data_IF_259516372826
#
_entry.id   IF_259516372826
#
_cell.length_a   1.000
_cell.length_b   1.000
_cell.length_c   1.000
_cell.angle_alpha   90.00
_cell.angle_beta   90.00
_cell.angle_gamma   90.00
#
_symmetry.space_group_name_H-M   'P 1'
#
loop_
_entity.id
_entity.type
_entity.pdbx_description
1 polymer ?
#
# COMPACT_ATOMS: atom_id res chain seq x y z
N UNK A 1 31.62 49.20 -1.95
CA UNK A 1 30.72 49.96 -2.78
C UNK A 1 30.07 48.82 -3.95
N UNK A 2 28.88 48.77 -4.16
CA UNK A 2 27.93 48.09 -5.03
C UNK A 2 28.45 47.15 -6.11
N UNK A 3 27.66 45.80 -6.30
CA UNK A 3 26.24 45.60 -5.93
C UNK A 3 26.02 44.07 -6.27
N UNK A 4 24.86 43.86 -5.93
CA UNK A 4 23.88 43.30 -6.80
C UNK A 4 23.61 42.01 -7.79
N UNK A 5 23.27 40.95 -7.25
CA UNK A 5 23.46 39.75 -8.19
C UNK A 5 22.73 38.86 -7.47
N UNK A 6 21.33 38.64 -6.99
CA UNK A 6 20.78 37.78 -5.93
C UNK A 6 20.12 36.86 -7.24
N UNK A 7 20.47 36.17 -8.49
CA UNK A 7 19.37 35.37 -9.36
C UNK A 7 18.71 34.41 -8.66
N UNK A 8 17.28 35.03 -7.64
CA UNK A 8 16.54 33.91 -7.25
C UNK A 8 15.73 33.47 -8.56
N UNK A 9 15.59 32.18 -9.22
CA UNK A 9 14.85 31.98 -10.05
C UNK A 9 13.53 31.70 -9.65
N UNK A 10 12.79 32.53 -9.51
CA UNK A 10 11.36 32.43 -9.07
C UNK A 10 10.61 31.51 -9.86
N UNK A 11 10.84 30.39 -9.87
CA UNK A 11 9.96 29.35 -10.63
C UNK A 11 8.14 29.54 -10.04
N UNK A 12 8.06 30.31 -11.07
CA UNK A 12 6.06 30.24 -10.84
C UNK A 12 5.64 29.15 -10.15
N UNK A 13 5.23 29.52 -9.01
CA UNK A 13 3.68 28.21 -8.60
C UNK A 13 3.08 29.20 -9.03
N UNK A 14 2.13 28.59 -10.09
CA UNK A 14 0.85 28.95 -10.54
C UNK A 14 0.35 28.11 -9.43
N UNK A 15 -0.26 29.02 -8.23
CA UNK A 15 -0.97 29.20 -7.42
C UNK A 15 -2.48 29.06 -8.03
N UNK A 16 -2.72 27.86 -8.52
CA UNK A 16 -4.67 27.34 -8.58
C UNK A 16 -4.98 27.63 -7.57
N UNK A 17 -5.41 29.32 -6.96
CA UNK A 17 -6.46 29.35 -6.41
C UNK A 17 -7.75 28.68 -6.52
N UNK A 18 -8.13 27.75 -6.49
CA UNK A 18 -9.41 27.13 -6.13
C UNK A 18 -9.76 27.55 -5.31
N UNK A 19 -10.87 28.78 -5.75
CA UNK A 19 -12.03 29.79 -5.33
C UNK A 19 -12.86 28.69 -3.97
N UNK A 20 -12.62 29.38 -2.79
CA UNK A 20 -13.49 28.67 -1.52
C UNK A 20 -14.57 28.20 -2.02
N UNK A 21 -15.51 27.42 -2.78
CA UNK A 21 -16.70 27.43 -3.03
C UNK A 21 -17.20 26.59 -1.93
N UNK A 22 -18.09 27.31 -1.33
CA UNK A 22 -19.07 27.38 -0.06
C UNK A 22 -19.30 25.62 0.05
N UNK A 23 -19.45 24.81 0.86
CA UNK A 23 -19.81 23.93 1.33
C UNK A 23 -20.86 24.35 1.89
N UNK A 24 -22.28 24.47 1.52
CA UNK A 24 -23.59 24.38 1.69
C UNK A 24 -23.84 22.93 1.53
N UNK A 25 -24.18 22.26 3.44
CA UNK A 25 -24.67 21.46 3.46
C UNK A 25 -25.96 21.10 2.91
N UNK A 26 -25.70 19.82 2.00
CA UNK A 26 -26.75 19.22 1.65
C UNK A 26 -27.22 19.52 -0.11
N UNK A 27 -26.03 20.31 -0.92
CA UNK A 27 -26.58 20.69 -2.00
C UNK A 27 -26.54 19.40 -2.66
N UNK A 28 -27.24 18.75 -3.33
CA UNK A 28 -27.11 17.82 -4.15
C UNK A 28 -26.53 18.01 -5.64
N UNK A 29 -25.36 18.05 -6.28
CA UNK A 29 -24.62 18.72 -7.15
C UNK A 29 -25.05 17.73 -7.92
N UNK A 30 -25.19 18.54 -9.22
CA UNK A 30 -25.88 17.74 -10.92
C UNK A 30 -24.74 17.91 -11.59
N UNK A 31 -24.66 17.00 -12.86
CA UNK A 31 -23.96 16.54 -13.86
C UNK A 31 -23.45 17.52 -14.84
N UNK A 32 -23.98 18.58 -14.81
CA UNK A 32 -23.89 20.43 -15.62
C UNK A 32 -22.69 21.08 -14.17
N UNK A 33 -22.66 20.58 -13.13
CA UNK A 33 -22.17 21.74 -12.19
C UNK A 33 -21.07 21.16 -11.69
N UNK A 34 -20.47 19.85 -12.14
CA UNK A 34 -19.52 18.60 -12.39
C UNK A 34 -18.54 18.58 -13.21
N UNK A 35 -19.35 19.25 -14.20
CA UNK A 35 -18.77 19.39 -15.45
C UNK A 35 -17.77 20.37 -15.08
N UNK A 36 -18.59 21.54 -15.47
CA UNK A 36 -18.12 23.00 -15.08
C UNK A 36 -16.72 23.03 -14.03
N UNK A 37 -17.28 22.40 -12.89
CA UNK A 37 -16.24 22.29 -11.85
C UNK A 37 -14.73 21.77 -12.13
N UNK A 38 -14.40 20.19 -13.21
CA UNK A 38 -13.88 19.68 -13.88
C UNK A 38 -12.98 20.11 -15.18
N UNK A 39 -13.87 21.15 -15.46
CA UNK A 39 -13.55 22.80 -16.74
C UNK A 39 -13.75 21.31 -18.41
N UNK A 40 -14.86 20.17 -17.93
CA UNK A 40 -14.89 19.19 -19.17
C UNK A 40 -16.31 19.63 -19.75
N UNK A 41 -16.96 19.61 -21.21
CA UNK A 41 -17.81 19.58 -21.82
C UNK A 41 -18.87 18.82 -20.95
N UNK A 42 -20.24 19.14 -21.02
CA UNK A 42 -21.45 18.65 -20.30
C UNK A 42 -21.66 17.30 -20.80
N UNK A 43 -21.22 17.27 -22.12
CA UNK A 43 -21.85 15.77 -22.70
C UNK A 43 -20.75 15.01 -23.01
N UNK A 44 -19.44 15.17 -22.60
CA UNK A 44 -18.33 14.68 -22.11
C UNK A 44 -18.86 14.11 -20.21
N UNK A 45 -19.17 14.75 -19.92
CA UNK A 45 -19.35 14.16 -18.45
C UNK A 45 -20.46 13.31 -18.19
N UNK A 46 -21.72 13.84 -19.14
CA UNK A 46 -22.84 12.74 -19.07
C UNK A 46 -22.28 11.55 -19.53
N UNK A 47 -21.46 11.75 -20.32
CA UNK A 47 -20.76 10.24 -21.23
C UNK A 47 -20.12 9.51 -20.57
N UNK A 48 -19.19 9.92 -19.63
CA UNK A 48 -18.40 9.46 -18.80
C UNK A 48 -19.07 9.21 -17.30
N UNK A 49 -20.14 9.47 -16.84
CA UNK A 49 -20.82 9.17 -15.81
C UNK A 49 -22.24 7.81 -16.28
N UNK A 50 -22.01 8.20 -17.36
CA UNK A 50 -23.43 6.95 -18.02
C UNK A 50 -22.26 5.71 -17.83
N UNK A 51 -21.02 5.67 -18.28
CA UNK A 51 -20.34 4.57 -18.42
C UNK A 51 -19.70 4.36 -16.85
N UNK A 52 -19.75 5.01 -15.93
CA UNK A 52 -19.60 4.53 -14.48
C UNK A 52 -21.00 3.85 -14.08
N UNK A 53 -21.68 4.73 -14.34
CA UNK A 53 -23.21 3.65 -13.80
C UNK A 53 -23.00 2.71 -14.33
N UNK A 54 -22.90 2.36 -15.76
CA UNK A 54 -22.78 0.89 -16.21
C UNK A 54 -21.94 -0.35 -15.21
N UNK A 55 -20.50 0.20 -15.56
CA UNK A 55 -19.54 -0.16 -14.64
C UNK A 55 -20.37 -0.74 -13.51
N UNK A 56 -20.62 0.31 -12.37
CA UNK A 56 -20.79 0.06 -11.01
C UNK A 56 -22.16 -0.85 -11.16
N UNK A 57 -23.04 -1.51 -11.98
CA UNK A 57 -24.26 -1.76 -11.76
C UNK A 57 -25.33 -0.62 -11.55
N UNK A 58 -25.35 0.24 -11.46
CA UNK A 58 -26.29 1.58 -11.31
C UNK A 58 -27.19 1.76 -12.36
N UNK A 59 -28.60 1.11 -11.75
CA UNK A 59 -29.58 0.88 -12.95
C UNK A 59 -30.31 2.27 -12.96
N UNK A 60 -30.72 3.56 -11.97
CA UNK A 60 -31.46 4.45 -11.47
C UNK A 60 -30.34 5.98 -12.20
N UNK A 61 -31.12 6.35 -13.18
CA UNK A 61 -30.72 8.14 -13.81
C UNK A 61 -31.45 9.05 -12.23
N UNK A 62 -30.58 9.09 -11.52
CA UNK A 62 -30.50 10.47 -10.80
C UNK A 62 -30.11 11.35 -11.47
N UNK A 63 -31.11 12.25 -11.15
CA UNK A 63 -31.15 14.02 -11.83
C UNK A 63 -30.21 14.54 -10.80
N UNK A 64 -30.01 13.91 -9.48
CA UNK A 64 -28.94 14.22 -8.31
C UNK A 64 -27.74 13.48 -8.33
N UNK A 65 -26.64 13.72 -8.24
CA UNK A 65 -25.30 12.52 -8.22
C UNK A 65 -25.03 12.33 -6.58
N UNK A 66 -25.02 11.32 -6.06
CA UNK A 66 -24.25 11.11 -5.03
C UNK A 66 -23.00 11.42 -4.65
N UNK A 67 -22.55 11.93 -3.40
CA UNK A 67 -21.26 12.41 -3.08
C UNK A 67 -20.47 11.16 -3.27
N UNK A 68 -20.62 9.80 -3.60
CA UNK A 68 -19.59 9.21 -3.55
C UNK A 68 -19.89 9.01 -5.21
N UNK A 69 -20.67 9.48 -6.01
CA UNK A 69 -20.28 9.71 -7.69
C UNK A 69 -19.73 10.37 -7.51
N UNK A 70 -20.14 11.56 -7.17
CA UNK A 70 -19.13 12.82 -7.27
C UNK A 70 -17.51 12.35 -6.98
N UNK A 71 -17.40 12.03 -6.27
CA UNK A 71 -15.81 11.88 -5.61
C UNK A 71 -15.42 10.94 -6.42
N UNK A 72 -15.99 9.60 -7.11
CA UNK A 72 -15.22 9.11 -7.89
C UNK A 72 -14.80 9.18 -9.08
N UNK A 73 -15.89 10.07 -9.49
CA UNK A 73 -15.75 11.08 -10.90
C UNK A 73 -14.27 11.96 -10.89
N UNK A 74 -14.40 12.71 -9.68
CA UNK A 74 -13.25 13.86 -9.86
C UNK A 74 -12.33 12.56 -9.60
N UNK A 75 -11.58 11.68 -9.31
CA UNK A 75 -10.70 11.06 -9.07
C UNK A 75 -10.21 10.21 -10.65
N UNK A 76 -11.69 9.98 -11.29
CA UNK A 76 -11.59 9.42 -12.81
C UNK A 76 -10.81 10.15 -13.64
N UNK A 77 -10.94 11.66 -13.33
CA UNK A 77 -10.97 12.82 -14.17
C UNK A 77 -9.87 13.00 -13.62
N UNK A 78 -9.18 12.81 -12.95
CA UNK A 78 -7.33 13.13 -12.25
C UNK A 78 -6.78 12.17 -12.75
N UNK A 79 -7.06 10.85 -13.09
CA UNK A 79 -6.75 9.80 -13.53
C UNK A 79 -6.07 9.78 -14.99
N UNK A 80 -7.27 10.70 -15.82
CA UNK A 80 -7.59 10.63 -17.03
C UNK A 80 -6.55 11.63 -17.41
N UNK A 81 -6.10 12.83 -16.81
CA UNK A 81 -5.52 14.32 -16.94
C UNK A 81 -4.24 14.19 -17.21
N UNK A 82 -4.18 12.94 -15.48
CA UNK A 82 -2.60 12.61 -15.57
C UNK A 82 -1.45 12.31 -16.41
N UNK A 83 -0.06 12.19 -16.18
CA UNK A 83 0.81 12.13 -17.11
C UNK A 83 0.51 10.92 -17.88
N UNK A 84 -0.46 10.33 -17.75
CA UNK A 84 -0.22 8.65 -18.53
C UNK A 84 -1.32 8.56 -19.49
N UNK A 85 -2.10 9.36 -19.69
CA UNK A 85 -3.14 9.39 -20.60
C UNK A 85 -3.94 7.93 -20.73
N UNK A 86 -4.54 7.52 -19.63
CA UNK A 86 -5.40 6.51 -19.66
C UNK A 86 -6.74 6.48 -20.03
N UNK A 87 -7.34 5.84 -20.16
CA UNK A 87 -8.73 5.73 -21.40
C UNK A 87 -9.81 5.85 -20.26
N UNK A 88 -11.13 6.27 -20.70
CA UNK A 88 -11.83 6.68 -19.40
C UNK A 88 -12.41 5.44 -18.80
N UNK A 89 -12.61 4.62 -19.49
CA UNK A 89 -13.21 2.70 -18.79
C UNK A 89 -11.98 2.55 -18.14
N UNK A 90 -11.06 2.24 -18.40
CA UNK A 90 -10.21 2.22 -17.73
C UNK A 90 -9.95 2.94 -16.41
N UNK A 91 -9.95 4.21 -16.03
CA UNK A 91 -9.67 4.93 -15.03
C UNK A 91 -10.91 4.98 -14.21
N UNK A 92 -12.07 4.54 -14.39
CA UNK A 92 -13.27 4.46 -13.65
C UNK A 92 -12.92 2.68 -12.98
N UNK A 93 -12.62 2.12 -13.92
CA UNK A 93 -12.35 0.37 -13.76
C UNK A 93 -11.27 0.13 -12.58
N UNK A 94 -10.30 1.49 -12.42
CA UNK A 94 -9.42 1.06 -11.49
C UNK A 94 -10.14 2.17 -9.92
N UNK A 95 -10.87 2.80 -10.05
CA UNK A 95 -11.88 4.22 -9.43
C UNK A 95 -12.88 2.77 -8.02
N UNK A 96 -13.35 1.88 -9.08
CA UNK A 96 -14.54 1.03 -8.71
C UNK A 96 -13.50 0.03 -7.80
N UNK A 97 -12.06 -0.21 -8.28
CA UNK A 97 -11.18 -1.51 -7.50
C UNK A 97 -11.42 -2.54 -8.53
N UNK A 98 -11.95 -2.54 -9.83
CA UNK A 98 -11.92 -3.78 -10.45
C UNK A 98 -10.73 -4.00 -11.41
N UNK A 99 -10.09 -2.86 -11.48
CA UNK A 99 -9.04 -3.02 -12.08
C UNK A 99 -7.60 -2.93 -11.32
N UNK A 100 -7.22 -4.09 -10.36
CA UNK A 100 -5.71 -3.71 -9.73
C UNK A 100 -4.39 -3.28 -10.60
N UNK A 101 -4.04 -2.45 -10.23
CA UNK A 101 -2.59 -1.56 -10.80
C UNK A 101 -1.49 -2.88 -10.65
N UNK A 102 -0.83 -3.16 -11.96
CA UNK A 102 0.16 -4.34 -11.79
C UNK A 102 1.02 -3.52 -11.45
N UNK A 103 1.48 -4.77 -10.50
CA UNK A 103 2.96 -4.25 -9.23
C UNK A 103 4.06 -4.31 -10.40
N UNK A 104 4.65 -2.78 -10.04
CA UNK A 104 5.76 -2.52 -11.22
C UNK A 104 6.78 -3.63 -10.64
N UNK A 105 7.81 -4.17 -11.70
CA UNK A 105 8.00 -5.22 -11.24
C UNK A 105 9.77 -5.47 -10.38
N UNK A 106 9.92 -3.47 -10.51
CA UNK A 106 10.86 -3.33 -9.34
C UNK A 106 10.31 -3.65 -8.04
N UNK A 107 9.22 -3.58 -7.42
CA UNK A 107 8.59 -3.57 -6.13
C UNK A 107 8.22 -5.24 -5.83
N UNK A 108 8.11 -5.73 -7.06
CA UNK A 108 8.13 -7.76 -7.15
C UNK A 108 9.22 -7.80 -6.59
N UNK A 109 10.32 -7.50 -7.31
CA UNK A 109 11.87 -7.95 -7.06
C UNK A 109 12.53 -7.34 -5.40
N UNK A 110 12.10 -6.52 -5.37
CA UNK A 110 12.43 -6.14 -3.90
C UNK A 110 11.91 -6.61 -2.76
N UNK A 111 10.17 -7.28 -3.01
CA UNK A 111 9.84 -8.40 -2.43
C UNK A 111 10.13 -9.63 -2.34
N UNK A 112 10.06 -10.07 -3.39
CA UNK A 112 11.29 -11.17 -3.50
C UNK A 112 12.77 -11.38 -2.61
N UNK A 113 13.06 -10.30 -2.92
CA UNK A 113 14.24 -10.43 -1.82
C UNK A 113 14.39 -10.21 -0.82
N UNK A 114 13.26 -9.54 -0.32
CA UNK A 114 12.82 -9.48 1.24
C UNK A 114 12.88 -10.45 1.90
N UNK A 115 11.88 -11.39 0.99
CA UNK A 115 11.73 -13.09 1.63
C UNK A 115 12.47 -13.64 1.65
N UNK A 116 13.45 -13.73 0.44
CA UNK A 116 14.74 -14.39 0.58
C UNK A 116 15.35 -13.94 1.58
N UNK A 117 15.79 -12.98 2.11
CA UNK A 117 16.25 -12.36 3.37
C UNK A 117 15.78 -13.22 4.30
N UNK A 118 14.40 -13.22 4.61
CA UNK A 118 13.80 -13.72 5.87
C UNK A 118 13.77 -15.03 5.89
N UNK A 119 13.56 -16.05 4.61
CA UNK A 119 14.05 -17.49 4.90
C UNK A 119 15.45 -17.97 4.79
N UNK A 120 16.43 -16.78 4.80
CA UNK A 120 17.72 -17.41 5.75
C UNK A 120 18.18 -16.72 6.92
N UNK A 121 17.37 -15.50 7.24
CA UNK A 121 17.38 -15.34 8.67
C UNK A 121 16.48 -16.86 9.53
N UNK A 122 15.62 -17.44 8.85
CA UNK A 122 14.72 -18.43 9.55
C UNK A 122 15.74 -19.73 9.88
N UNK A 123 16.62 -19.77 8.38
CA UNK A 123 17.24 -21.17 8.58
C UNK A 123 18.20 -20.93 8.96
N UNK A 124 18.89 -20.03 9.66
CA UNK A 124 20.29 -19.53 10.78
C UNK A 124 19.82 -19.63 11.98
N UNK A 125 18.60 -19.24 12.28
CA UNK A 125 17.72 -19.64 13.42
C UNK A 125 17.30 -20.98 13.89
N UNK A 126 16.93 -22.00 12.99
CA UNK A 126 16.66 -22.90 13.18
C UNK A 126 18.15 -23.80 13.43
N UNK A 127 19.38 -23.59 12.22
CA UNK A 127 20.81 -24.13 12.78
C UNK A 127 21.03 -23.76 14.27
N UNK A 128 21.00 -22.41 14.78
CA UNK A 128 21.31 -22.02 15.92
C UNK A 128 20.20 -22.74 16.92
N UNK A 129 19.54 -23.23 16.86
CA UNK A 129 18.34 -23.93 17.53
C UNK A 129 18.15 -25.33 17.94
N UNK A 130 19.27 -26.05 16.81
CA UNK A 130 19.62 -27.28 16.67
C UNK A 130 20.84 -27.79 17.29
N UNK A 131 21.83 -26.65 17.23
CA UNK A 131 23.04 -26.47 17.72
C UNK A 131 23.03 -26.57 19.46
N UNK A 132 22.42 -25.68 19.71
CA UNK A 132 22.10 -25.63 21.52
C UNK A 132 20.89 -26.86 21.88
N UNK A 133 20.24 -27.54 21.06
CA UNK A 133 19.78 -28.81 21.78
C UNK A 133 20.84 -29.93 21.60
N UNK A 134 21.19 -29.57 20.76
CA UNK A 134 22.82 -30.83 20.39
C UNK A 134 23.54 -30.76 21.66
N UNK A 135 24.16 -29.34 22.01
CA UNK A 135 24.70 -29.25 23.16
C UNK A 135 24.49 -29.81 24.39
N UNK A 136 23.00 -29.08 24.54
CA UNK A 136 22.44 -29.60 25.23
C UNK A 136 22.13 -30.91 25.88
N UNK A 137 22.45 -31.73 24.65
CA UNK A 137 22.39 -33.44 24.68
C UNK A 137 23.60 -34.04 25.58
N UNK A 138 24.73 -33.39 24.33
CA UNK A 138 26.08 -33.99 25.20
C UNK A 138 26.37 -33.39 26.30
N UNK A 139 26.10 -32.62 27.08
CA UNK A 139 26.52 -32.01 28.17
C UNK A 139 25.50 -32.91 29.07
N UNK A 140 24.36 -32.81 29.16
CA UNK A 140 23.59 -33.56 29.97
C UNK A 140 24.06 -35.48 29.84
N UNK A 141 24.94 -36.30 28.80
CA UNK A 141 25.42 -37.22 29.05
C UNK A 141 26.71 -37.23 30.13
N UNK A 142 27.60 -36.13 30.12
CA UNK A 142 28.90 -36.20 30.60
C UNK A 142 28.10 -35.89 32.58
N UNK A 143 27.04 -35.46 32.70
CA UNK A 143 26.90 -35.55 34.11
C UNK A 143 26.29 -36.42 34.91
N UNK A 144 25.68 -37.70 34.24
CA UNK A 144 25.00 -38.93 34.19
C UNK A 144 26.60 -40.22 34.78
N UNK A 145 27.61 -39.96 34.38
CA UNK A 145 28.32 -40.43 34.39
C UNK A 145 29.59 -40.48 35.75
N UNK A 146 30.11 -39.62 36.02
CA UNK A 146 30.49 -39.33 37.55
C UNK A 146 30.09 -39.97 39.00
N UNK A 147 28.55 -39.50 39.17
CA UNK A 147 27.98 -40.20 40.28
C UNK A 147 28.18 -41.65 40.19
N UNK A 148 28.18 -42.25 38.99
CA UNK A 148 27.56 -43.93 40.05
C UNK A 148 29.33 -44.72 39.86
N UNK A 149 30.48 -44.21 40.31
CA UNK A 149 31.91 -44.56 40.49
C UNK A 149 32.06 -44.23 42.19
N UNK A 150 31.27 -43.84 42.89
CA UNK A 150 31.77 -42.95 44.49
C UNK A 150 31.32 -44.17 45.51
N UNK A 151 30.51 -45.34 44.81
CA UNK A 151 29.49 -46.25 46.14
C UNK A 151 30.01 -47.41 46.16
N UNK A 152 31.30 -47.73 45.83
CA UNK A 152 31.64 -49.32 46.04
C UNK A 152 33.07 -49.28 46.58
N UNK A 153 33.07 -48.91 47.73
CA UNK A 153 34.41 -48.76 48.59
C UNK A 153 33.90 -48.96 50.23
N UNK A 154 33.05 -49.82 50.42
CA UNK A 154 32.59 -49.50 52.02
C UNK A 154 32.21 -51.10 52.38
N UNK A 155 32.77 -52.26 52.16
CA UNK A 155 32.09 -53.85 52.46
C UNK A 155 33.76 -54.63 52.41
N UNK A 156 34.12 -54.52 53.51
CA UNK A 156 35.22 -55.07 54.51
C UNK A 156 36.14 -54.87 56.06
N UNK A 157 35.88 -55.65 56.97
CA UNK A 157 36.65 -56.34 57.39
C UNK A 157 36.51 -56.59 58.74
N UNK A 158 35.03 -57.48 59.09
CA UNK A 158 35.37 -57.96 60.38
C UNK A 158 36.30 -58.68 60.68
N UNK A 159 37.36 -58.69 61.47
CA UNK A 159 36.57 -60.09 62.70
C UNK A 159 36.28 -59.10 64.27
#
# INVERSE_FOLDING_TARGET
MSGLGAISSQRERQSFQFSNWKVQEGEKMIASELARELGIDVGVMSKRLNMYRQEAGIETYDKHLSEETVSAMREVHALITGKGGIKTREAILRVLGELEEPVPPRSAQQLLERMSALEESLRRTEGKIDFLLSSLRASGVSQGKEDSQASLSDDRLFP
#
